data_IF_730577272172
#
_entry.id   IF_730577272172
#
_cell.length_a   1.000
_cell.length_b   1.000
_cell.length_c   1.000
_cell.angle_alpha   90.00
_cell.angle_beta   90.00
_cell.angle_gamma   90.00
#
_symmetry.space_group_name_H-M   'P 1'
#
loop_
_entity.id
_entity.type
_entity.pdbx_description
1 polymer ?
#
# COMPACT_ATOMS: atom_id res chain seq x y z
N UNK A 1 12.45 -3.85 14.41
CA UNK A 1 12.24 -4.47 15.80
C UNK A 1 11.92 -3.86 16.89
N UNK A 2 12.19 -2.47 17.07
CA UNK A 2 11.67 -1.56 18.13
C UNK A 2 9.57 -1.38 17.65
N UNK A 3 9.56 -1.59 16.26
CA UNK A 3 7.82 -0.97 16.08
C UNK A 3 7.31 -2.67 16.16
N UNK A 4 7.52 -3.45 16.04
CA UNK A 4 7.77 -5.44 15.78
C UNK A 4 7.25 -5.51 17.77
N UNK A 5 8.05 -5.05 18.58
CA UNK A 5 8.11 -5.21 19.87
C UNK A 5 6.57 -4.11 20.22
N UNK A 6 6.49 -2.89 19.94
CA UNK A 6 5.61 -1.72 20.37
C UNK A 6 3.93 -2.38 19.94
N UNK A 7 4.00 -3.31 18.59
CA UNK A 7 3.07 -3.76 18.50
C UNK A 7 2.26 -4.85 19.15
N UNK A 8 2.95 -5.74 19.89
CA UNK A 8 2.87 -6.64 20.58
C UNK A 8 2.57 -5.96 21.94
N UNK A 9 3.13 -5.48 22.33
CA UNK A 9 2.89 -4.68 23.75
C UNK A 9 1.39 -4.04 23.72
N UNK A 10 1.43 -3.44 22.42
CA UNK A 10 0.14 -2.27 22.56
C UNK A 10 -0.95 -2.80 21.67
N UNK A 11 -0.58 -3.38 20.48
CA UNK A 11 -1.55 -3.26 19.44
C UNK A 11 -2.46 -4.98 20.31
N UNK A 12 -1.90 -5.96 20.30
CA UNK A 12 -2.04 -7.36 20.23
C UNK A 12 -3.40 -7.24 21.72
N UNK A 13 -3.09 -6.84 22.43
CA UNK A 13 -3.75 -6.70 24.03
C UNK A 13 -5.79 -6.04 23.49
N UNK A 14 -5.03 -4.76 22.79
CA UNK A 14 -6.39 -4.36 22.30
C UNK A 14 -7.35 -4.87 21.05
N UNK A 15 -6.36 -5.61 20.19
CA UNK A 15 -7.03 -6.36 19.42
C UNK A 15 -7.70 -7.91 19.93
N UNK A 16 -7.11 -8.58 20.89
CA UNK A 16 -7.48 -9.54 21.63
C UNK A 16 -9.03 -8.88 22.59
N UNK A 17 -9.23 -7.89 22.70
CA UNK A 17 -10.56 -7.28 23.75
C UNK A 17 -11.23 -7.33 22.12
N UNK A 18 -10.77 -6.29 21.43
CA UNK A 18 -12.06 -5.98 20.14
C UNK A 18 -12.63 -7.30 19.82
N UNK A 19 -12.44 -8.43 19.48
CA UNK A 19 -12.04 -9.87 18.72
C UNK A 19 -13.05 -10.33 19.78
N UNK A 20 -12.73 -10.57 21.12
CA UNK A 20 -13.46 -10.93 22.32
C UNK A 20 -15.40 -10.39 22.33
N UNK A 21 -15.48 -8.86 22.17
CA UNK A 21 -16.01 -7.93 22.08
C UNK A 21 -17.30 -8.36 20.96
N UNK A 22 -16.52 -8.32 19.76
CA UNK A 22 -17.35 -9.13 18.23
C UNK A 22 -17.72 -10.53 18.37
N UNK A 23 -17.02 -11.09 19.16
CA UNK A 23 -17.70 -12.62 19.38
C UNK A 23 -18.82 -12.77 20.53
N UNK A 24 -18.69 -11.97 21.41
CA UNK A 24 -19.72 -11.53 22.26
C UNK A 24 -21.13 -11.37 21.26
N UNK A 25 -21.04 -10.02 20.96
CA UNK A 25 -22.01 -9.00 20.00
C UNK A 25 -22.59 -10.04 18.68
N UNK A 26 -21.89 -10.99 18.04
CA UNK A 26 -22.18 -12.10 17.51
C UNK A 26 -23.46 -12.81 18.01
N UNK A 27 -23.07 -13.64 19.34
CA UNK A 27 -23.42 -14.54 20.17
C UNK A 27 -24.84 -13.97 20.65
N UNK A 28 -24.89 -12.35 20.87
CA UNK A 28 -26.31 -11.88 21.53
C UNK A 28 -26.90 -11.50 20.40
N UNK A 29 -26.34 -11.87 19.11
CA UNK A 29 -26.99 -10.98 17.71
C UNK A 29 -28.47 -12.01 16.95
N UNK A 30 -29.42 -11.77 16.75
CA UNK A 30 -30.25 -12.40 16.17
C UNK A 30 -29.81 -12.95 14.83
N UNK A 31 -29.78 -14.41 14.82
CA UNK A 31 -29.56 -15.05 13.60
C UNK A 31 -30.51 -14.05 12.02
N UNK A 32 -29.27 -13.54 10.87
CA UNK A 32 -29.32 -12.95 9.68
C UNK A 32 -29.38 -11.82 10.01
N UNK A 33 -29.63 -11.36 11.46
CA UNK A 33 -29.92 -9.54 11.16
C UNK A 33 -28.26 -8.88 10.95
N UNK A 34 -28.59 -7.34 10.84
CA UNK A 34 -27.13 -6.62 10.35
C UNK A 34 -26.05 -6.95 11.50
N UNK A 35 -26.52 -6.73 12.53
CA UNK A 35 -25.11 -6.99 13.77
C UNK A 35 -24.50 -8.47 13.68
N UNK A 36 -25.23 -9.44 13.29
CA UNK A 36 -24.77 -11.04 13.23
C UNK A 36 -24.37 -10.89 11.73
N UNK A 37 -24.18 -10.28 10.58
CA UNK A 37 -23.28 -10.27 9.11
C UNK A 37 -22.17 -9.42 9.16
N UNK A 38 -22.20 -8.18 10.41
CA UNK A 38 -21.07 -7.35 10.45
C UNK A 38 -19.91 -7.93 11.19
N UNK A 39 -20.77 -8.78 12.22
CA UNK A 39 -19.77 -9.36 13.41
C UNK A 39 -18.90 -10.65 12.18
N UNK A 40 -19.91 -11.35 12.03
CA UNK A 40 -19.40 -12.34 10.61
C UNK A 40 -18.15 -12.36 9.74
N UNK A 41 -18.83 -11.14 9.05
CA UNK A 41 -18.07 -10.40 8.27
C UNK A 41 -16.54 -10.21 8.35
N UNK A 42 -16.07 -9.20 9.55
CA UNK A 42 -15.23 -9.21 10.25
C UNK A 42 -14.54 -10.56 10.76
N UNK A 43 -14.80 -11.11 11.49
CA UNK A 43 -14.31 -12.33 11.85
C UNK A 43 -13.53 -13.39 11.06
N UNK A 44 -14.27 -13.14 9.42
CA UNK A 44 -13.77 -14.04 8.73
C UNK A 44 -12.55 -13.08 7.90
N UNK A 45 -12.56 -12.00 8.11
CA UNK A 45 -11.30 -11.26 7.82
C UNK A 45 -10.27 -11.27 9.06
N UNK A 46 -10.11 -11.79 10.30
CA UNK A 46 -9.62 -11.10 11.14
C UNK A 46 -8.26 -11.32 10.85
N UNK A 47 -8.01 -12.34 10.64
CA UNK A 47 -6.00 -13.07 10.25
C UNK A 47 -5.63 -12.25 9.36
N UNK A 48 -6.07 -11.40 8.36
CA UNK A 48 -6.26 -9.82 7.39
C UNK A 48 -5.89 -8.65 8.40
N UNK A 49 -7.44 -8.71 9.23
CA UNK A 49 -6.99 -7.59 10.27
C UNK A 49 -5.90 -7.52 10.83
N UNK A 50 -5.29 -8.53 11.39
CA UNK A 50 -4.32 -8.71 12.04
C UNK A 50 -3.01 -9.13 11.74
N UNK A 51 -2.75 -9.23 10.48
CA UNK A 51 -1.28 -9.79 9.77
C UNK A 51 -0.51 -8.85 9.24
N UNK A 52 -0.72 -7.31 9.74
CA UNK A 52 0.87 -6.35 10.33
C UNK A 52 1.21 -6.72 12.17
N UNK A 53 1.11 -7.78 12.46
CA UNK A 53 1.07 -8.00 13.87
C UNK A 53 2.88 -9.18 13.82
N UNK A 54 2.27 -9.42 12.40
CA UNK A 54 3.10 -10.93 12.24
C UNK A 54 4.47 -10.48 11.05
N UNK A 55 3.99 -8.83 10.82
CA UNK A 55 5.12 -8.36 9.72
C UNK A 55 5.18 -7.24 10.08
N UNK A 56 6.13 -6.95 10.20
CA UNK A 56 6.68 -5.07 10.98
C UNK A 56 6.37 -3.98 10.18
N UNK A 57 7.19 -4.32 8.78
CA UNK A 57 7.01 -3.96 7.87
C UNK A 57 5.62 -3.28 6.81
N UNK A 58 4.69 -4.01 7.15
CA UNK A 58 2.91 -3.87 6.68
C UNK A 58 2.52 -3.10 8.37
N UNK A 59 1.74 -2.04 7.68
CA UNK A 59 0.90 -0.82 7.26
C UNK A 59 -0.41 -1.74 8.59
N UNK A 60 -0.90 -0.51 9.54
CA UNK A 60 -2.50 -1.50 9.81
C UNK A 60 -3.02 -1.51 9.06
N UNK A 61 -3.21 -0.37 8.17
CA UNK A 61 -4.03 0.29 7.28
C UNK A 61 -3.58 0.09 6.30
N UNK A 62 -4.17 -0.14 4.49
CA UNK A 62 -3.84 0.31 3.53
C UNK A 62 -4.30 1.49 3.14
N UNK A 63 -4.60 2.58 3.70
CA UNK A 63 -5.17 3.80 3.78
C UNK A 63 -4.15 4.35 2.74
N UNK A 64 -2.30 4.50 3.12
CA UNK A 64 -1.58 4.95 2.00
C UNK A 64 -1.58 4.32 0.86
N UNK A 65 -1.73 3.57 0.63
CA UNK A 65 -1.90 2.42 -0.69
C UNK A 65 -3.02 3.06 -1.52
N UNK A 66 -3.93 3.36 -0.64
CA UNK A 66 -5.51 3.45 -1.58
C UNK A 66 -5.37 5.32 -2.03
N UNK A 67 -4.57 6.20 -0.87
CA UNK A 67 -4.49 7.21 -1.35
C UNK A 67 -3.59 7.81 -2.44
N UNK A 68 -2.43 6.75 -2.70
CA UNK A 68 -1.74 6.59 -3.86
C UNK A 68 -2.92 6.26 -5.21
N UNK A 69 -3.59 5.61 -4.79
CA UNK A 69 -4.27 4.91 -6.49
C UNK A 69 -5.29 6.10 -6.59
N UNK A 70 -5.37 6.93 -5.68
CA UNK A 70 -6.48 7.94 -5.72
C UNK A 70 -6.24 9.08 -7.40
N UNK A 71 -4.98 8.95 -7.50
CA UNK A 71 -4.63 9.93 -8.81
C UNK A 71 -4.71 8.85 -9.84
N UNK A 72 -5.23 8.02 -9.98
CA UNK A 72 -5.25 6.76 -11.09
C UNK A 72 -6.39 6.50 -11.38
N UNK A 73 -7.72 6.53 -10.17
CA UNK A 73 -9.12 6.63 -10.60
C UNK A 73 -9.75 7.90 -10.82
N UNK A 74 -9.27 8.90 -10.70
CA UNK A 74 -9.15 10.83 -11.15
C UNK A 74 -9.20 10.02 -12.51
N UNK A 75 -7.68 9.99 -13.08
CA UNK A 75 -6.91 10.07 -14.46
C UNK A 75 -7.43 9.14 -15.30
N UNK A 76 -8.29 8.19 -14.91
CA UNK A 76 -8.75 7.05 -15.62
C UNK A 76 -9.89 7.70 -16.08
N UNK A 77 -10.65 8.89 -15.85
CA UNK A 77 -11.86 9.38 -15.77
C UNK A 77 -11.47 10.48 -17.28
N UNK A 78 -10.63 11.26 -17.13
CA UNK A 78 -9.80 12.05 -18.25
C UNK A 78 -8.61 11.66 -18.77
N UNK A 79 -8.13 10.48 -18.73
CA UNK A 79 -7.53 9.71 -19.66
C UNK A 79 -7.96 9.69 -21.38
N UNK A 80 -8.68 10.37 -22.04
CA UNK A 80 -9.59 10.40 -23.38
C UNK A 80 -8.50 9.42 -23.98
N UNK A 81 -7.17 9.36 -24.54
CA UNK A 81 -6.78 9.18 -25.39
C UNK A 81 -6.09 7.79 -25.07
N UNK A 82 -6.32 7.25 -23.74
CA UNK A 82 -5.69 5.78 -23.27
C UNK A 82 -6.34 4.61 -23.85
N UNK A 83 -6.53 3.96 -24.68
CA UNK A 83 -7.37 3.09 -25.61
C UNK A 83 -6.54 1.90 -25.53
N UNK A 84 -5.71 0.91 -25.38
CA UNK A 84 -5.24 0.52 -26.21
C UNK A 84 -5.12 -0.46 -24.70
N UNK A 85 -5.02 -1.89 -24.74
CA UNK A 85 -4.74 -2.86 -22.82
C UNK A 85 -3.10 -3.01 -23.16
N UNK A 86 -2.71 -2.79 -24.44
CA UNK A 86 -1.09 -2.48 -23.76
C UNK A 86 -0.44 -0.96 -23.41
N UNK A 87 -1.24 0.00 -22.80
CA UNK A 87 -1.08 1.02 -22.26
C UNK A 87 -0.92 0.65 -21.18
N UNK A 88 -1.66 -0.56 -20.24
CA UNK A 88 -2.20 -0.17 -19.45
C UNK A 88 -1.01 -0.68 -18.35
N UNK A 89 0.09 -1.55 -18.71
CA UNK A 89 1.20 -2.04 -17.82
C UNK A 89 2.40 -0.75 -17.94
N UNK A 90 2.17 0.42 -19.20
CA UNK A 90 3.24 1.28 -19.02
C UNK A 90 2.52 2.52 -18.56
N UNK A 91 1.83 2.72 -17.94
CA UNK A 91 0.73 3.66 -17.12
C UNK A 91 1.46 3.36 -15.69
N UNK A 92 1.16 1.87 -15.39
CA UNK A 92 1.41 1.56 -14.23
C UNK A 92 2.66 1.44 -13.65
N UNK A 93 3.56 1.18 -14.77
CA UNK A 93 5.07 0.84 -14.22
C UNK A 93 5.53 2.97 -14.25
N UNK A 94 4.67 3.95 -14.82
CA UNK A 94 5.23 5.39 -14.87
C UNK A 94 4.68 5.61 -13.54
N UNK A 95 3.22 5.05 -13.40
CA UNK A 95 2.93 6.00 -11.77
C UNK A 95 3.56 5.23 -10.71
N UNK A 96 4.08 4.14 -11.01
CA UNK A 96 5.00 3.26 -9.92
C UNK A 96 6.25 4.00 -9.31
N UNK A 97 6.84 4.62 -10.42
CA UNK A 97 8.02 5.75 -9.81
C UNK A 97 8.04 6.74 -9.07
N UNK A 98 6.65 7.58 -10.21
CA UNK A 98 6.39 8.62 -9.39
C UNK A 98 5.70 8.68 -8.18
N UNK A 99 4.49 7.72 -7.49
CA UNK A 99 4.93 7.20 -6.66
C UNK A 99 6.26 6.68 -5.68
N UNK A 100 6.80 5.94 -6.07
CA UNK A 100 7.90 5.32 -5.14
C UNK A 100 8.82 6.65 -4.78
N UNK A 101 8.97 7.94 -6.23
CA UNK A 101 9.52 8.95 -5.78
C UNK A 101 8.92 9.94 -4.78
N UNK A 102 7.98 10.16 -4.57
CA UNK A 102 6.69 10.85 -3.51
C UNK A 102 7.14 9.89 -2.35
N UNK A 103 6.99 8.51 -1.91
CA UNK A 103 6.95 7.72 -0.69
C UNK A 103 8.30 8.49 -0.37
N UNK A 104 9.67 8.78 -1.05
CA UNK A 104 10.85 8.55 -0.80
C UNK A 104 10.87 10.10 -0.60
N UNK A 105 10.34 11.04 -0.64
CA UNK A 105 9.95 12.91 -0.44
C UNK A 105 11.03 13.31 -1.91
N UNK A 106 11.64 12.51 -2.95
CA UNK A 106 11.97 13.11 -4.14
C UNK A 106 11.30 13.88 -4.87
N UNK A 107 11.92 14.90 -5.20
CA UNK A 107 11.54 15.70 -6.26
C UNK A 107 11.60 14.82 -7.56
N UNK A 108 9.35 14.34 -7.95
CA UNK A 108 9.85 13.78 -9.18
C UNK A 108 10.73 13.78 -10.62
N UNK A 109 10.39 15.55 -10.90
CA UNK A 109 11.21 15.99 -11.66
C UNK A 109 12.47 16.10 -11.88
N UNK A 110 13.12 16.10 -11.24
CA UNK A 110 14.48 16.35 -10.80
C UNK A 110 15.49 14.53 -10.74
N UNK A 111 14.41 14.10 -10.02
CA UNK A 111 14.89 12.73 -10.45
C UNK A 111 14.66 11.86 -11.99
N UNK A 112 13.61 12.64 -12.45
CA UNK A 112 12.99 11.87 -14.18
C UNK A 112 14.50 12.75 -14.90
N UNK A 113 14.34 13.78 -14.51
CA UNK A 113 15.16 14.84 -15.78
C UNK A 113 16.99 14.16 -15.81
N UNK A 114 17.35 13.39 -14.26
CA UNK A 114 18.39 12.61 -14.51
C UNK A 114 18.59 11.46 -14.88
N UNK A 115 17.55 10.56 -14.67
CA UNK A 115 17.42 9.09 -14.97
C UNK A 115 16.95 9.12 -15.97
N UNK A 116 16.23 9.78 -17.45
CA UNK A 116 15.72 9.05 -18.49
C UNK A 116 16.53 9.48 -19.64
N UNK A 117 17.85 10.86 -19.34
CA UNK A 117 18.67 11.15 -20.49
C UNK A 117 19.46 9.67 -20.59
N UNK A 118 19.61 9.22 -21.90
CA UNK A 118 20.20 8.08 -22.10
C UNK A 118 19.96 6.86 -21.55
N UNK A 119 18.59 6.43 -20.78
CA UNK A 119 18.42 5.48 -20.61
C UNK A 119 18.33 4.53 -21.33
N UNK A 120 18.22 4.37 -22.47
CA UNK A 120 18.17 3.66 -23.60
C UNK A 120 19.62 3.08 -24.13
N UNK A 121 20.53 4.05 -23.84
CA UNK A 121 21.91 3.35 -23.87
C UNK A 121 22.72 3.36 -23.12
N UNK A 122 22.18 2.45 -21.45
CA UNK A 122 22.79 2.13 -20.92
C UNK A 122 22.39 0.24 -20.45
N UNK A 123 23.20 -0.33 -19.83
CA UNK A 123 22.91 -1.91 -20.07
C UNK A 123 21.81 -2.10 -18.83
N UNK A 124 20.83 -3.08 -18.98
CA UNK A 124 19.94 -2.91 -18.10
C UNK A 124 20.53 -3.83 -16.21
N UNK A 125 21.93 -3.91 -16.59
CA UNK A 125 22.10 -4.01 -14.90
C UNK A 125 22.67 -3.39 -14.10
N UNK A 126 22.25 -1.82 -14.69
CA UNK A 126 22.63 -0.70 -13.99
C UNK A 126 21.56 0.23 -13.56
N UNK A 127 20.65 -0.77 -14.33
CA UNK A 127 18.48 -0.23 -13.63
C UNK A 127 18.32 -0.28 -11.93
N UNK A 128 19.28 -1.31 -11.03
CA UNK A 128 18.93 -1.66 -10.18
C UNK A 128 19.50 0.10 -9.04
N UNK A 129 20.85 0.36 -9.53
CA UNK A 129 21.68 1.66 -8.99
C UNK A 129 20.37 3.26 -9.55
N UNK A 130 19.63 3.32 -10.70
CA UNK A 130 18.83 4.18 -10.94
C UNK A 130 17.61 3.78 -10.24
N UNK A 131 16.68 3.41 -9.43
CA UNK A 131 15.91 3.04 -8.70
C UNK A 131 15.28 4.45 -7.97
N UNK A 132 14.38 5.27 -7.44
CA UNK A 132 14.10 5.71 -6.33
C UNK A 132 14.70 6.21 -5.25
N UNK A 133 15.02 5.02 -4.86
CA UNK A 133 15.32 4.49 -3.56
C UNK A 133 16.64 4.18 -3.68
N UNK A 134 17.43 3.68 -4.51
CA UNK A 134 19.04 4.09 -4.58
C UNK A 134 19.29 5.39 -4.79
N UNK A 135 18.78 6.63 -5.58
CA UNK A 135 19.01 7.80 -5.81
C UNK A 135 19.15 8.83 -4.66
N UNK A 136 18.11 8.33 -3.80
CA UNK A 136 17.83 8.76 -2.30
C UNK A 136 19.54 8.61 -1.61
N UNK A 137 19.35 7.46 -1.51
CA UNK A 137 20.68 6.75 -0.65
C UNK A 137 22.08 7.17 -1.46
N UNK A 138 22.20 7.76 -2.65
CA UNK A 138 23.55 8.47 -3.42
C UNK A 138 23.21 9.50 -3.20
N UNK A 139 21.95 10.16 -2.94
CA UNK A 139 21.86 11.82 -2.59
C UNK A 139 21.14 11.95 -1.11
N UNK A 140 21.74 11.95 -0.27
CA UNK A 140 21.09 12.31 1.05
C UNK A 140 20.93 13.74 1.24
#
# INVERSE_FOLDING_TARGET
EARDALRQQQSRPLLDEIRKEIEAARSAAPPGGALAKACNYTLTLWQKLTRFLEYPELELSNNLAENSMRPVAIGRRNWIHIGSPQAGPKIAAILSIVESCRRSKLPVREYLAAVLPGLADRPIQCLPDLTPAAWVAQHP
#
